data_IF_533647320852
#
_entry.id   IF_533647320852
#
_cell.length_a   1.000
_cell.length_b   1.000
_cell.length_c   1.000
_cell.angle_alpha   90.00
_cell.angle_beta   90.00
_cell.angle_gamma   90.00
#
_symmetry.space_group_name_H-M   'P 1'
#
loop_
_entity.id
_entity.type
_entity.pdbx_description
1 polymer ?
#
# COMPACT_ATOMS: atom_id res chain seq x y z
N UNK A 1 3.03 6.98 8.89
CA UNK A 1 2.34 5.61 8.32
C UNK A 1 3.02 5.26 7.15
N UNK A 2 3.63 4.11 6.63
CA UNK A 2 4.28 4.00 5.43
C UNK A 2 3.13 3.41 4.60
N UNK A 3 2.88 3.29 3.63
CA UNK A 3 1.45 2.75 2.92
C UNK A 3 2.79 2.13 1.68
N UNK A 4 2.52 0.83 0.79
CA UNK A 4 3.18 0.44 -0.50
C UNK A 4 2.30 -0.76 -1.33
N UNK A 5 2.17 -0.65 -2.33
CA UNK A 5 1.41 -1.95 -3.28
C UNK A 5 2.32 -2.73 -3.65
N UNK A 6 2.14 -3.97 -3.25
CA UNK A 6 3.01 -5.63 -3.72
C UNK A 6 1.73 -5.88 -5.38
N UNK A 7 2.40 -6.35 -6.28
CA UNK A 7 1.87 -7.53 -7.09
C UNK A 7 1.78 -8.84 -6.17
N UNK A 8 0.45 -9.47 -6.31
CA UNK A 8 0.33 -11.24 -6.49
C UNK A 8 0.59 -11.90 -7.35
N UNK A 9 1.21 -12.68 -7.13
CA UNK A 9 1.32 -13.69 -7.91
C UNK A 9 0.71 -14.44 -9.20
N UNK A 10 0.07 -13.94 -10.14
CA UNK A 10 -0.77 -14.79 -10.60
C UNK A 10 -0.60 -16.37 -10.59
N UNK A 11 -2.34 -16.86 -10.72
CA UNK A 11 -2.03 -18.42 -10.47
C UNK A 11 -2.61 -18.89 -12.08
N UNK A 12 -2.07 -20.11 -12.37
CA UNK A 12 -2.21 -20.39 -13.61
C UNK A 12 -3.47 -20.72 -14.24
N UNK A 13 -4.53 -20.95 -12.88
CA UNK A 13 -5.77 -21.25 -13.03
C UNK A 13 -6.87 -20.33 -12.99
N UNK A 14 -6.34 -18.48 -12.63
CA UNK A 14 -6.96 -17.79 -12.09
C UNK A 14 -5.96 -16.42 -13.26
N UNK A 15 -6.97 -15.65 -13.86
CA UNK A 15 -5.95 -14.92 -14.97
C UNK A 15 -6.32 -13.16 -14.13
N UNK A 16 -7.13 -13.55 -12.61
CA UNK A 16 -7.35 -12.40 -12.20
C UNK A 16 -5.74 -11.40 -11.43
N UNK A 17 -5.66 -10.34 -12.07
CA UNK A 17 -4.46 -9.26 -11.40
C UNK A 17 -4.62 -9.39 -9.95
N UNK A 18 -4.24 -9.49 -8.44
CA UNK A 18 -4.28 -8.80 -7.39
C UNK A 18 -3.29 -8.03 -7.21
N UNK A 19 -3.32 -7.27 -6.23
CA UNK A 19 -2.59 -6.51 -5.52
C UNK A 19 -2.48 -7.14 -4.11
N UNK A 20 -1.74 -6.71 -3.44
CA UNK A 20 -1.55 -6.30 -1.93
C UNK A 20 -1.13 -5.02 -1.23
N UNK A 21 -2.34 -3.88 -0.91
CA UNK A 21 -1.68 -2.86 -0.25
C UNK A 21 -1.42 -3.31 1.46
N UNK A 22 -0.72 -2.40 1.66
CA UNK A 22 -0.12 -2.53 2.98
C UNK A 22 -0.02 -1.33 3.58
N UNK A 23 -0.37 -1.59 4.52
CA UNK A 23 -0.12 -0.10 5.90
C UNK A 23 0.89 -0.37 6.90
N UNK A 24 1.91 -0.09 7.54
CA UNK A 24 2.88 -0.10 8.56
C UNK A 24 2.95 1.01 8.97
N UNK A 25 2.61 1.41 10.58
CA UNK A 25 3.01 2.15 11.71
C UNK A 25 4.54 1.82 11.76
N UNK A 26 5.35 2.90 12.08
CA UNK A 26 7.26 2.29 11.70
C UNK A 26 6.95 2.83 13.11
N UNK A 27 6.33 3.31 14.54
CA UNK A 27 6.69 3.38 15.77
C UNK A 27 6.47 2.06 16.24
N UNK A 28 4.92 1.66 16.51
CA UNK A 28 4.25 0.56 16.80
C UNK A 28 4.34 -0.80 16.50
N UNK A 29 4.65 -0.93 15.19
CA UNK A 29 4.96 -1.98 13.90
C UNK A 29 3.18 -2.47 13.98
N UNK A 30 2.19 -1.36 14.03
CA UNK A 30 1.15 -2.17 13.46
C UNK A 30 0.52 -2.01 12.28
N UNK A 31 0.53 -3.32 11.75
CA UNK A 31 -0.32 -3.41 10.08
C UNK A 31 -1.19 -3.37 9.98
N UNK A 32 -1.47 -2.97 8.62
CA UNK A 32 -3.03 -3.48 7.79
C UNK A 32 -2.77 -3.62 6.70
N UNK A 33 -3.63 -4.79 6.57
CA UNK A 33 -3.08 -5.56 4.90
C UNK A 33 -4.35 -5.90 4.33
N UNK A 34 -4.89 -5.34 2.93
CA UNK A 34 -5.71 -6.12 2.11
C UNK A 34 -5.64 -6.22 0.92
N UNK A 35 -6.07 -7.61 0.00
CA UNK A 35 -5.90 -7.99 -1.81
C UNK A 35 -7.27 -6.72 -1.77
N UNK A 36 -6.53 -6.93 -3.30
CA UNK A 36 -7.25 -6.17 -4.39
C UNK A 36 -7.62 -6.45 -5.64
N UNK A 37 -8.06 -6.29 -6.53
CA UNK A 37 -8.56 -6.43 -8.16
C UNK A 37 -7.87 -5.38 -8.51
N UNK A 38 -7.51 -4.10 -8.55
CA UNK A 38 -6.64 -3.31 -9.48
C UNK A 38 -5.84 -2.10 -8.16
N UNK A 39 -4.97 -1.36 -8.45
CA UNK A 39 -4.02 -0.38 -7.93
C UNK A 39 -4.61 0.91 -8.50
N UNK A 40 -5.82 0.98 -8.66
CA UNK A 40 -6.10 2.66 -9.20
C UNK A 40 -6.38 3.63 -8.03
N UNK A 41 -5.87 4.75 -8.19
CA UNK A 41 -6.03 5.57 -6.86
C UNK A 41 -7.28 5.61 -5.97
N UNK A 42 -8.39 5.35 -6.50
CA UNK A 42 -9.81 5.10 -5.83
C UNK A 42 -9.85 4.38 -4.87
N UNK A 43 -9.32 2.80 -5.26
CA UNK A 43 -8.94 1.30 -4.33
C UNK A 43 -8.07 1.99 -3.66
N UNK A 44 -7.18 2.45 -3.71
CA UNK A 44 -6.13 3.03 -2.61
C UNK A 44 -6.60 3.91 -1.51
N UNK A 45 -7.02 4.90 -2.33
CA UNK A 45 -7.96 5.60 -1.24
C UNK A 45 -8.87 5.34 -0.22
N UNK A 46 -9.70 4.53 -0.53
CA UNK A 46 -10.60 3.63 -0.34
C UNK A 46 -9.74 2.68 1.28
N UNK A 47 -8.85 2.13 0.81
CA UNK A 47 -8.12 1.82 1.93
C UNK A 47 -7.56 2.40 3.01
N UNK A 48 -6.96 3.42 2.36
CA UNK A 48 -6.51 4.40 3.50
C UNK A 48 -8.00 4.90 4.18
N UNK A 49 -8.77 4.93 3.88
CA UNK A 49 -9.97 5.48 4.51
C UNK A 49 -10.22 3.80 5.53
N UNK A 50 -10.71 2.90 5.10
CA UNK A 50 -10.60 1.99 6.16
C UNK A 50 -9.72 1.38 7.01
N UNK A 51 -8.35 1.70 6.49
CA UNK A 51 -7.17 1.88 7.50
C UNK A 51 -7.31 2.71 8.48
N UNK A 52 -7.88 4.06 8.54
CA UNK A 52 -7.88 4.66 9.16
C UNK A 52 -8.61 4.55 10.24
N UNK A 53 -9.63 4.41 10.40
CA UNK A 53 -11.38 3.40 11.28
C UNK A 53 -10.82 2.33 11.82
N UNK A 54 -9.92 1.58 11.43
CA UNK A 54 -9.21 0.90 12.38
C UNK A 54 -8.04 0.97 13.01
N UNK A 55 -7.76 2.05 12.57
CA UNK A 55 -6.47 2.65 13.28
C UNK A 55 -6.60 3.26 14.84
N UNK A 56 -6.12 2.56 15.94
CA UNK A 56 -6.10 3.09 17.46
C UNK A 56 -5.04 4.31 17.56
N UNK A 57 -4.38 5.26 17.02
CA UNK A 57 -3.43 6.38 16.84
C UNK A 57 -3.89 7.13 15.84
N UNK A 58 -3.72 8.46 16.37
CA UNK A 58 -3.59 9.65 15.50
C UNK A 58 -2.59 9.42 14.35
N UNK A 59 -3.49 9.55 12.95
CA UNK A 59 -2.42 9.24 12.21
C UNK A 59 -2.01 11.11 11.24
N UNK A 60 -0.80 11.14 11.27
CA UNK A 60 -0.29 12.67 11.30
C UNK A 60 0.03 12.60 10.11
N UNK A 61 0.84 11.73 9.66
CA UNK A 61 1.55 11.70 8.04
C UNK A 61 2.06 9.98 7.48
N UNK A 62 1.85 10.03 6.08
CA UNK A 62 1.67 8.91 5.25
C UNK A 62 2.71 9.04 4.45
N UNK A 63 3.50 8.18 4.26
CA UNK A 63 4.39 7.99 3.36
C UNK A 63 4.29 6.98 2.26
N UNK A 64 4.24 7.49 0.92
CA UNK A 64 4.07 6.66 0.28
C UNK A 64 5.40 6.51 -1.11
N UNK A 65 5.36 5.32 -1.84
CA UNK A 65 6.22 5.76 -3.02
C UNK A 65 5.83 7.22 -4.37
N UNK A 66 6.47 6.83 -5.59
CA UNK A 66 5.95 8.15 -6.18
C UNK A 66 5.24 7.13 -7.36
N UNK A 67 4.46 6.35 -6.64
CA UNK A 67 2.94 5.50 -7.81
C UNK A 67 2.33 6.70 -8.55
N UNK A 68 1.36 6.36 -9.53
CA UNK A 68 0.43 6.70 -10.17
C UNK A 68 -1.14 6.36 -9.35
N UNK A 69 -1.25 5.12 -8.61
CA UNK A 69 -1.99 5.58 -7.29
C UNK A 69 -1.80 6.14 -6.48
N UNK A 70 -1.11 6.79 -6.17
CA UNK A 70 -0.65 6.98 -4.51
C UNK A 70 -0.88 9.14 -4.88
N UNK A 71 -0.21 9.50 -6.31
CA UNK A 71 -0.39 10.86 -6.42
C UNK A 71 -0.12 11.16 -8.21
N UNK A 72 -0.49 12.03 -8.73
CA UNK A 72 -0.01 12.42 -9.80
C UNK A 72 0.39 13.26 -10.59
N UNK A 73 1.56 13.77 -9.70
CA UNK A 73 2.94 14.38 -9.69
C UNK A 73 4.00 14.20 -10.81
N UNK A 74 3.88 12.61 -11.18
CA UNK A 74 4.48 11.90 -12.07
C UNK A 74 3.77 11.69 -13.20
N UNK A 75 4.43 11.82 -14.15
CA UNK A 75 4.39 11.62 -15.83
C UNK A 75 4.63 10.88 -16.35
N UNK A 76 5.12 10.45 -17.57
CA UNK A 76 5.99 10.13 -18.55
C UNK A 76 6.90 10.69 -18.69
N UNK A 77 6.95 12.13 -18.82
CA UNK A 77 8.18 13.26 -19.37
C UNK A 77 8.35 14.18 -18.71
N UNK A 78 7.92 13.78 -16.90
CA UNK A 78 9.10 14.34 -15.83
C UNK A 78 7.97 14.50 -14.82
N UNK A 79 8.16 15.42 -14.11
CA UNK A 79 7.37 15.75 -13.08
C UNK A 79 6.17 16.90 -13.46
N UNK A 80 5.42 17.36 -12.63
CA UNK A 80 4.43 18.19 -12.53
C UNK A 80 4.24 18.62 -11.15
N UNK A 81 3.41 19.78 -11.23
CA UNK A 81 2.88 20.21 -9.92
C UNK A 81 1.37 19.30 -9.77
N UNK A 82 1.50 18.73 -8.35
CA UNK A 82 0.01 17.91 -8.14
C UNK A 82 -1.41 18.72 -8.79
N UNK A 83 -2.04 17.98 -8.93
CA UNK A 83 -3.21 19.03 -9.35
C UNK A 83 -4.35 19.24 -8.44
N UNK A 84 -4.13 18.96 -7.20
CA UNK A 84 -5.15 18.86 -6.27
C UNK A 84 -6.47 17.65 -6.44
N UNK A 85 -6.94 17.53 -7.45
CA UNK A 85 -7.63 16.39 -8.20
C UNK A 85 -7.28 14.74 -7.91
N UNK A 86 -6.10 14.63 -7.62
CA UNK A 86 -6.09 12.77 -7.63
C UNK A 86 -7.05 12.75 -6.21
N UNK A 87 -7.46 11.35 -6.23
CA UNK A 87 -8.31 10.72 -5.78
C UNK A 87 -7.66 10.47 -4.06
N UNK A 88 -6.32 9.97 -4.54
CA UNK A 88 -5.65 9.99 -2.81
C UNK A 88 -5.40 11.21 -2.39
N UNK A 89 -5.43 12.00 -2.69
CA UNK A 89 -5.09 13.66 -2.14
C UNK A 89 -6.52 14.48 -1.48
N UNK A 90 -7.17 14.20 -2.21
CA UNK A 90 -8.18 14.81 -1.66
C UNK A 90 -8.92 13.70 -0.38
N UNK A 91 -8.58 12.74 -0.59
CA UNK A 91 -8.67 11.67 1.53
C UNK A 91 -7.84 11.94 1.82
N UNK A 92 -6.48 12.50 1.73
CA UNK A 92 -5.89 13.27 2.89
C UNK A 92 -6.15 14.55 3.65
N UNK A 93 -6.50 15.24 2.62
CA UNK A 93 -7.29 16.40 3.19
C UNK A 93 -8.49 16.20 3.90
N UNK A 94 -9.28 15.63 3.17
CA UNK A 94 -10.62 14.89 4.36
C UNK A 94 -10.39 14.80 5.55
N UNK A 95 -9.17 13.76 5.79
CA UNK A 95 -8.53 13.19 7.43
C UNK A 95 -7.65 13.99 8.24
N UNK A 96 -7.67 15.16 7.44
CA UNK A 96 -6.13 16.22 8.15
C UNK A 96 -5.22 15.40 8.11
N UNK A 97 -4.41 14.73 7.14
CA UNK A 97 -3.20 13.70 7.13
C UNK A 97 -2.31 14.34 6.07
N UNK A 98 -1.15 14.37 6.61
CA UNK A 98 0.05 15.01 5.89
C UNK A 98 0.19 14.06 5.04
N UNK A 99 0.09 14.09 3.48
CA UNK A 99 1.06 13.11 2.94
C UNK A 99 2.57 12.98 2.26
N UNK A 100 2.91 12.57 2.27
CA UNK A 100 4.31 13.09 1.78
C UNK A 100 4.81 11.17 1.09
N UNK A 101 5.97 12.04 -0.56
CA UNK A 101 6.41 10.97 -0.62
C UNK A 101 7.61 10.27 -0.15
N UNK A 102 8.26 9.20 -0.47
CA UNK A 102 9.49 8.33 -0.42
C UNK A 102 10.96 9.31 -1.43
N UNK A 103 11.49 10.22 -0.27
CA UNK A 103 12.97 10.83 -0.86
C UNK A 103 13.72 9.75 -1.91
N UNK A 104 13.84 9.73 -3.33
CA UNK A 104 15.11 8.67 -3.64
C UNK A 104 15.92 8.83 -2.43
N UNK A 105 16.24 7.40 -2.72
CA UNK A 105 17.84 7.10 -1.30
C UNK A 105 17.86 6.97 -0.40
N UNK A 106 17.27 6.35 0.66
CA UNK A 106 17.65 6.42 1.67
C UNK A 106 17.03 5.52 2.63
N UNK A 107 18.07 4.23 2.22
CA UNK A 107 18.26 2.88 3.02
C UNK A 107 18.15 2.83 4.70
N UNK A 108 18.41 3.81 5.30
CA UNK A 108 18.67 3.55 6.71
C UNK A 108 17.52 3.45 7.53
N UNK A 109 16.66 4.48 6.95
CA UNK A 109 14.99 4.37 8.03
C UNK A 109 14.10 3.32 7.22
N UNK A 110 14.05 2.32 6.38
CA UNK A 110 13.30 2.04 5.50
C UNK A 110 13.73 0.68 5.92
N UNK A 111 14.81 0.08 6.64
CA UNK A 111 15.14 -1.51 6.45
C UNK A 111 14.17 -1.86 7.33
N UNK A 112 13.35 -2.02 8.29
CA UNK A 112 11.99 -2.70 8.95
C UNK A 112 10.90 -2.99 8.29
N UNK A 113 10.71 -1.65 7.29
CA UNK A 113 9.46 -1.83 6.51
C UNK A 113 9.89 -2.55 5.27
N UNK A 114 10.93 -2.18 4.46
CA UNK A 114 11.44 -3.51 3.55
C UNK A 114 11.79 -4.96 4.39
N UNK A 115 11.98 -5.11 5.61
CA UNK A 115 12.01 -6.51 5.98
C UNK A 115 10.53 -7.24 6.21
N UNK A 116 9.50 -5.95 6.52
CA UNK A 116 8.60 -6.73 6.75
C UNK A 116 7.78 -7.26 5.43
N UNK A 117 7.65 -6.09 4.34
CA UNK A 117 7.60 -6.59 2.78
C UNK A 117 8.15 -7.72 2.16
N UNK A 118 9.19 -7.80 2.53
CA UNK A 118 10.66 -8.84 2.19
C UNK A 118 9.71 -10.20 2.68
N UNK A 119 9.63 -10.36 3.74
CA UNK A 119 9.00 -11.63 4.54
C UNK A 119 7.90 -12.08 4.09
N UNK A 120 6.46 -10.84 3.71
CA UNK A 120 5.35 -11.05 3.18
C UNK A 120 5.66 -11.84 1.45
N UNK A 121 6.23 -11.32 0.88
CA UNK A 121 6.62 -11.60 -0.33
C UNK A 121 7.08 -12.67 -0.68
N UNK A 122 8.22 -13.19 0.67
CA UNK A 122 8.86 -14.59 0.75
C UNK A 122 7.64 -15.44 0.29
N UNK A 123 6.80 -15.80 1.56
CA UNK A 123 5.64 -16.26 2.45
C UNK A 123 4.78 -16.48 1.64
N UNK A 124 4.55 -15.43 0.05
CA UNK A 124 3.58 -15.52 -1.02
C UNK A 124 4.24 -17.06 -2.32
N UNK A 125 5.60 -16.05 -2.18
CA UNK A 125 6.20 -16.92 -3.26
C UNK A 125 6.32 -18.01 -3.04
N UNK A 126 7.09 -18.74 -1.65
CA UNK A 126 7.24 -19.99 -0.93
C UNK A 126 6.02 -20.88 -1.11
N UNK A 127 4.62 -20.73 -0.71
CA UNK A 127 3.66 -21.25 0.01
C UNK A 127 2.83 -20.99 -1.43
N UNK A 128 2.13 -22.45 -1.84
CA UNK A 128 1.53 -23.13 -2.65
C UNK A 128 0.01 -22.70 -1.96
N UNK A 129 -0.80 -21.71 -2.72
CA UNK A 129 -2.33 -21.57 -2.08
C UNK A 129 -2.95 -22.68 -3.20
N UNK A 130 -4.08 -23.31 -2.72
CA UNK A 130 -4.97 -24.51 -3.28
C UNK A 130 -6.05 -23.29 -4.07
N UNK A 131 -6.33 -22.32 -3.97
CA UNK A 131 -7.41 -20.79 -4.41
C UNK A 131 -6.85 -19.51 -4.05
N UNK A 132 -7.40 -18.67 -5.06
CA UNK A 132 -7.24 -17.19 -4.40
C UNK A 132 -7.77 -16.94 -3.53
N UNK A 133 -8.76 -17.39 -2.93
CA UNK A 133 -8.92 -17.91 -1.74
C UNK A 133 -8.17 -17.57 -0.63
N UNK A 134 -7.92 -18.96 -0.90
CA UNK A 134 -6.94 -19.71 0.59
C UNK A 134 -5.87 -18.46 0.64
N UNK A 135 -5.32 -18.16 -0.44
CA UNK A 135 -4.34 -16.65 -0.22
C UNK A 135 -4.82 -15.06 0.24
N UNK A 136 -6.08 -15.18 -0.46
CA UNK A 136 -6.54 -13.59 0.61
C UNK A 136 -6.42 -13.88 2.04
N UNK A 137 -7.43 -15.17 2.13
CA UNK A 137 -7.49 -15.83 3.87
C UNK A 137 -6.45 -15.21 4.43
N UNK A 138 -5.34 -15.91 3.78
CA UNK A 138 -3.91 -16.24 4.76
C UNK A 138 -3.32 -15.12 4.75
N UNK A 139 -3.35 -14.00 4.16
CA UNK A 139 -2.77 -12.40 4.16
C UNK A 139 -3.59 -11.50 4.99
N UNK A 140 -4.70 -11.82 4.94
CA UNK A 140 -5.99 -11.35 6.07
C UNK A 140 -5.29 -11.65 7.37
N UNK A 141 -5.13 -12.80 7.68
CA UNK A 141 -4.88 -13.32 9.02
C UNK A 141 -3.16 -13.01 9.53
N UNK A 142 -2.13 -12.76 8.58
CA UNK A 142 -1.25 -12.15 8.79
C UNK A 142 -0.83 -11.78 9.59
N UNK A 143 -1.98 -10.68 10.55
CA UNK A 143 -1.99 -9.53 11.05
C UNK A 143 -2.04 -9.49 12.77
#
# INVERSE_FOLDING_TARGET
>A
MHVDIKYLPNRPDDAQKRYLLVVIDRATRWVYLEVVTDKTAKTAAAFIKRCYEKCSVVVKTILTDKGKEFTDRFIANGERQPTDKHAFDKTYLELSIEHRLIPPKHPQTHGRVERFNGRISQMVKSTYFRSAEAMITTLEHYN
#
